data_IF_051617476441
#
_entry.id   IF_051617476441
#
_cell.length_a   1.000
_cell.length_b   1.000
_cell.length_c   1.000
_cell.angle_alpha   90.00
_cell.angle_beta   90.00
_cell.angle_gamma   90.00
#
_symmetry.space_group_name_H-M   'P 1'
#
loop_
_entity.id
_entity.type
_entity.pdbx_description
1 polymer ?
#
# COMPACT_ATOMS: atom_id res chain seq x y z
N UNK A 1 11.91 -49.57 -2.14
CA UNK A 1 11.65 -49.58 -1.06
C UNK A 1 12.11 -48.17 -0.93
N UNK A 2 11.10 -47.04 -1.20
CA UNK A 2 10.74 -45.93 -0.97
C UNK A 2 11.51 -45.36 -0.03
N UNK A 3 12.17 -44.69 0.73
CA UNK A 3 12.21 -44.23 1.74
C UNK A 3 11.52 -42.41 1.62
N UNK A 4 10.16 -42.62 2.19
CA UNK A 4 9.57 -41.47 2.66
C UNK A 4 10.11 -40.99 3.68
N UNK A 5 10.75 -39.75 3.45
CA UNK A 5 11.45 -38.41 4.56
C UNK A 5 9.98 -38.73 5.29
N UNK A 6 10.22 -38.53 6.77
CA UNK A 6 9.96 -38.28 7.60
C UNK A 6 9.94 -36.67 8.05
N UNK A 7 9.26 -36.13 7.12
CA UNK A 7 9.44 -34.41 7.01
C UNK A 7 8.27 -34.09 7.90
N UNK A 8 8.39 -33.32 8.97
CA UNK A 8 6.63 -33.17 9.60
C UNK A 8 6.15 -32.19 8.87
N UNK A 9 4.63 -32.75 8.85
CA UNK A 9 3.67 -31.71 8.17
C UNK A 9 3.53 -30.51 8.86
N UNK A 10 3.35 -29.16 7.76
CA UNK A 10 3.48 -28.11 8.74
C UNK A 10 2.35 -27.51 8.12
N UNK A 11 0.92 -27.55 9.48
CA UNK A 11 -0.07 -27.11 9.44
C UNK A 11 -0.18 -25.53 9.18
N UNK A 12 -0.08 -24.74 8.04
CA UNK A 12 -0.44 -22.94 8.26
C UNK A 12 -2.09 -22.74 8.59
N UNK A 13 -2.06 -22.20 9.59
CA UNK A 13 -3.49 -21.69 10.23
C UNK A 13 -3.31 -20.41 9.77
N UNK A 14 -4.31 -19.90 8.56
CA UNK A 14 -4.04 -18.26 8.05
C UNK A 14 -5.84 -17.92 8.79
N UNK A 15 -5.76 -16.61 9.54
CA UNK A 15 -6.88 -16.24 9.99
C UNK A 15 -7.95 -15.30 8.56
N UNK A 16 -8.85 -15.91 8.30
CA UNK A 16 -9.55 -15.15 7.49
C UNK A 16 -10.27 -13.56 7.75
N UNK A 17 -9.52 -12.88 6.80
CA UNK A 17 -9.78 -11.01 6.93
C UNK A 17 -11.36 -10.94 6.63
N UNK A 18 -11.96 -10.08 6.97
CA UNK A 18 -13.71 -9.67 7.21
C UNK A 18 -13.48 -8.61 6.28
N UNK A 19 -13.88 -8.13 5.15
CA UNK A 19 -14.31 -7.01 4.40
C UNK A 19 -15.21 -5.91 5.04
N UNK A 20 -15.07 -4.99 5.73
CA UNK A 20 -14.78 -4.15 5.92
C UNK A 20 -16.30 -3.08 5.41
N UNK A 21 -17.56 -2.80 5.49
CA UNK A 21 -18.50 -2.21 4.77
C UNK A 21 -18.26 -1.26 3.79
N UNK A 22 -17.59 -0.22 4.28
CA UNK A 22 -16.70 0.70 3.09
C UNK A 22 -16.26 -0.03 1.51
N UNK A 23 -15.54 -1.07 1.87
CA UNK A 23 -15.36 -1.63 0.24
C UNK A 23 -16.38 -2.64 -0.09
N UNK A 24 -17.34 -3.05 0.53
CA UNK A 24 -18.37 -3.88 -0.11
C UNK A 24 -18.17 -3.59 -1.51
N UNK A 25 -19.29 -2.09 -1.86
CA UNK A 25 -19.40 -2.13 -3.18
C UNK A 25 -18.67 -2.24 -4.05
N UNK A 26 -16.98 -2.06 -4.26
CA UNK A 26 -16.06 -1.40 -4.89
C UNK A 26 -14.65 -3.02 -5.30
N UNK A 27 -14.95 -3.71 -4.07
CA UNK A 27 -13.81 -4.94 -4.20
C UNK A 27 -15.04 -6.11 -4.42
N UNK A 28 -14.33 -6.99 -5.62
CA UNK A 28 -15.11 -8.11 -6.20
C UNK A 28 -14.35 -9.30 -5.47
N UNK A 29 -15.11 -10.08 -4.63
CA UNK A 29 -14.16 -11.68 -3.85
C UNK A 29 -13.02 -11.62 -3.36
N UNK A 30 -12.47 -10.65 -3.17
CA UNK A 30 -10.97 -10.46 -2.52
C UNK A 30 -10.75 -9.26 -1.41
N UNK A 31 -9.61 -8.94 -1.14
CA UNK A 31 -9.69 -7.93 -0.53
C UNK A 31 -8.82 -6.88 -0.48
N UNK A 32 -9.51 -5.51 -0.55
CA UNK A 32 -8.81 -4.37 -1.08
C UNK A 32 -7.34 -4.43 -0.47
N UNK A 33 -6.19 -4.12 -0.85
CA UNK A 33 -5.21 -3.84 -0.39
C UNK A 33 -4.32 -2.16 -0.25
N UNK A 34 -4.18 -1.71 0.42
CA UNK A 34 -3.58 -0.33 0.53
C UNK A 34 -1.86 -0.53 0.96
N UNK A 35 -1.17 -0.24 -0.19
CA UNK A 35 0.45 -0.48 -0.64
C UNK A 35 0.28 1.23 -0.21
N UNK A 36 1.51 1.30 0.72
CA UNK A 36 2.42 2.30 1.25
C UNK A 36 4.02 2.43 1.07
N UNK A 37 4.13 3.28 0.11
CA UNK A 37 5.85 3.37 0.08
C UNK A 37 6.46 4.04 1.16
N UNK A 38 7.41 3.67 1.81
CA UNK A 38 8.48 4.20 2.69
C UNK A 38 9.39 4.78 2.43
N UNK A 39 10.24 5.90 2.51
CA UNK A 39 11.38 6.15 1.82
C UNK A 39 12.43 6.69 3.43
N UNK A 40 12.96 6.48 4.08
CA UNK A 40 13.75 6.65 5.37
C UNK A 40 13.12 7.22 6.66
N UNK A 41 12.20 5.97 6.89
CA UNK A 41 10.84 6.45 7.43
C UNK A 41 10.20 7.53 7.54
N UNK A 42 9.78 8.14 5.88
CA UNK A 42 9.24 8.77 5.71
C UNK A 42 8.02 8.08 4.70
N UNK A 43 6.76 7.97 4.79
CA UNK A 43 5.86 7.53 4.00
C UNK A 43 5.58 8.28 2.98
N UNK A 44 5.76 8.41 1.24
CA UNK A 44 6.59 9.05 0.56
C UNK A 44 5.01 9.08 -0.76
N UNK A 45 4.16 7.87 -0.74
CA UNK A 45 3.51 7.64 -1.68
C UNK A 45 2.48 6.57 -1.52
N UNK A 46 1.22 6.47 -1.27
CA UNK A 46 0.47 5.21 -1.34
C UNK A 46 -0.75 5.38 -2.25
N UNK A 47 -1.12 3.86 -2.67
CA UNK A 47 -2.34 3.62 -3.41
C UNK A 47 -2.90 2.37 -3.00
N UNK A 48 -4.56 2.51 -3.07
CA UNK A 48 -5.50 1.61 -2.96
C UNK A 48 -5.45 0.61 -4.01
N UNK A 49 -5.76 -1.19 -3.73
CA UNK A 49 -5.98 -1.40 -4.72
C UNK A 49 -7.13 -2.64 -4.65
N UNK A 50 -7.81 -2.47 -5.93
CA UNK A 50 -9.66 -2.95 -5.80
C UNK A 50 -9.41 -3.90 -6.54
N UNK A 51 -9.89 -5.33 -5.91
CA UNK A 51 -9.93 -6.67 -6.84
C UNK A 51 -10.78 -6.41 -7.51
N UNK A 52 -10.89 -7.01 -8.75
CA UNK A 52 -12.31 -7.03 -9.70
C UNK A 52 -12.68 -8.35 -10.47
N UNK A 53 -13.56 -8.55 -11.37
CA UNK A 53 -14.20 -9.14 -12.18
C UNK A 53 -12.60 -9.85 -13.07
N UNK A 54 -11.97 -8.67 -13.56
CA UNK A 54 -10.95 -9.04 -14.45
C UNK A 54 -9.77 -9.81 -13.71
N UNK A 55 -9.52 -9.31 -12.37
CA UNK A 55 -8.08 -9.52 -11.89
C UNK A 55 -8.83 -10.97 -10.84
N UNK A 56 -9.83 -12.04 -11.23
CA UNK A 56 -10.21 -12.39 -10.14
C UNK A 56 -9.91 -12.61 -9.03
N UNK A 57 -10.28 -11.64 -8.34
CA UNK A 57 -10.68 -11.05 -6.60
C UNK A 57 -8.98 -11.10 -6.42
N UNK A 58 -7.77 -10.85 -6.85
CA UNK A 58 -6.72 -10.37 -6.76
C UNK A 58 -6.55 -8.92 -6.78
N UNK A 59 -6.02 -8.24 -5.92
CA UNK A 59 -5.47 -7.07 -6.01
C UNK A 59 -4.11 -6.45 -6.58
N UNK A 60 -4.17 -6.79 -7.83
CA UNK A 60 -3.07 -7.07 -8.65
C UNK A 60 -3.29 -5.89 -9.74
N UNK A 61 -2.37 -5.16 -10.13
CA UNK A 61 -3.15 -4.09 -11.55
C UNK A 61 -2.57 -4.73 -12.86
N UNK A 62 -1.13 -5.39 -12.38
CA UNK A 62 -0.77 -6.18 -13.96
C UNK A 62 -2.39 -7.24 -14.53
N UNK A 63 -2.82 -7.87 -13.59
CA UNK A 63 -4.34 -8.90 -13.80
C UNK A 63 -5.50 -8.37 -13.48
N UNK A 64 -5.13 -7.01 -13.57
CA UNK A 64 -6.57 -5.89 -13.90
C UNK A 64 -7.32 -5.77 -12.59
N UNK A 65 -6.94 -5.49 -11.46
CA UNK A 65 -7.35 -4.59 -10.56
C UNK A 65 -7.29 -3.23 -10.38
N UNK A 66 -8.05 -2.56 -10.33
CA UNK A 66 -8.21 -1.34 -10.21
C UNK A 66 -6.88 -0.91 -9.16
N UNK A 67 -5.96 0.09 -9.69
CA UNK A 67 -5.50 1.38 -8.52
C UNK A 67 -5.77 2.62 -8.68
N UNK A 68 -5.92 3.20 -7.22
CA UNK A 68 -6.71 4.45 -6.75
C UNK A 68 -5.39 4.96 -5.85
N UNK A 69 -5.28 6.40 -6.36
CA UNK A 69 -3.99 7.15 -5.66
C UNK A 69 -4.91 7.40 -4.40
N UNK A 70 -3.94 7.60 -3.57
CA UNK A 70 -4.31 8.12 -2.26
C UNK A 70 -3.51 9.20 -1.85
N UNK A 71 -4.03 10.44 -1.76
CA UNK A 71 -3.93 11.73 -1.02
C UNK A 71 -2.55 11.63 0.66
N UNK A 72 -1.92 11.98 0.21
CA UNK A 72 -0.44 11.45 1.59
C UNK A 72 -1.47 12.45 2.74
N UNK A 73 -1.74 13.72 2.96
CA UNK A 73 -1.73 14.16 3.88
C UNK A 73 -3.47 14.21 4.39
N UNK A 74 -4.39 13.62 3.96
CA UNK A 74 -5.82 13.19 4.01
C UNK A 74 -6.83 12.24 4.13
N UNK A 75 -5.12 11.12 3.51
CA UNK A 75 -5.88 9.62 3.36
C UNK A 75 -6.74 9.32 2.23
N UNK A 76 -7.71 10.26 1.46
CA UNK A 76 -8.79 10.62 0.69
C UNK A 76 -8.27 9.88 -0.87
N UNK A 77 -9.07 8.67 -1.35
CA UNK A 77 -8.45 8.84 -2.65
C UNK A 77 -8.47 9.78 -3.55
N UNK A 78 -7.96 9.50 -4.80
CA UNK A 78 -7.99 10.64 -5.62
C UNK A 78 -7.82 10.19 -7.34
N UNK A 79 -7.68 9.59 -8.10
CA UNK A 79 -7.01 9.17 -9.52
C UNK A 79 -7.50 7.72 -9.37
N UNK A 80 -7.88 7.30 -9.96
CA UNK A 80 -7.98 5.88 -10.31
C UNK A 80 -7.34 5.66 -11.82
N UNK A 81 -6.96 4.06 -12.01
CA UNK A 81 -6.55 3.43 -13.41
C UNK A 81 -6.77 2.04 -13.43
N UNK A 82 -7.25 1.85 -14.35
CA UNK A 82 -7.07 -0.10 -14.39
C UNK A 82 -5.71 -0.33 -15.51
N UNK A 83 -5.61 -1.42 -15.30
CA UNK A 83 -4.90 -2.61 -16.55
C UNK A 83 -3.29 -1.79 -16.65
N UNK A 84 -3.33 -0.88 -17.78
CA UNK A 84 -1.97 -0.21 -18.07
C UNK A 84 -1.68 1.12 -17.91
N UNK A 85 -2.79 1.64 -17.35
CA UNK A 85 -2.80 2.74 -17.11
C UNK A 85 -4.13 3.71 -17.74
N UNK A 86 -4.87 2.85 -18.61
CA UNK A 86 -6.27 3.64 -18.07
C UNK A 86 -7.05 3.97 -17.11
N UNK A 87 -7.12 5.55 -17.64
CA UNK A 87 -7.70 6.13 -16.28
C UNK A 87 -9.66 5.57 -16.60
N UNK A 88 -9.61 5.68 -14.63
CA UNK A 88 -11.54 5.33 -14.76
C UNK A 88 -11.88 6.26 -13.59
N UNK A 89 -12.91 6.28 -13.65
CA UNK A 89 -13.29 7.54 -12.49
C UNK A 89 -14.63 6.92 -11.62
N UNK A 90 -15.13 5.38 -12.21
CA UNK A 90 -15.60 4.84 -11.27
C UNK A 90 -15.93 3.16 -11.44
N UNK A 91 -16.23 2.30 -10.54
CA UNK A 91 -15.68 1.02 -10.33
C UNK A 91 -16.82 0.57 -11.48
N UNK A 92 -16.46 -0.57 -12.41
CA UNK A 92 -16.55 -0.33 -13.51
C UNK A 92 -18.13 -1.09 -13.45
N UNK A 93 -18.81 -1.09 -14.22
CA UNK A 93 -20.32 -1.36 -14.21
C UNK A 93 -21.57 -1.44 -13.11
N UNK A 94 -20.98 0.02 -12.08
CA UNK A 94 -21.46 0.76 -11.15
C UNK A 94 -21.42 2.39 -11.57
N UNK A 95 -22.34 2.94 -10.45
CA UNK A 95 -22.13 4.58 -10.27
C UNK A 95 -21.41 5.14 -9.41
N UNK A 96 -20.90 3.99 -8.76
CA UNK A 96 -19.78 3.87 -7.36
C UNK A 96 -18.16 5.00 -7.94
N UNK A 97 -17.92 6.06 -7.27
CA UNK A 97 -16.93 7.21 -7.74
C UNK A 97 -15.99 6.47 -6.81
N UNK A 98 -14.75 6.06 -7.62
CA UNK A 98 -13.42 5.85 -7.26
C UNK A 98 -12.28 6.77 -6.30
N UNK A 99 -12.73 8.12 -6.48
CA UNK A 99 -12.40 9.02 -5.52
C UNK A 99 -13.02 10.18 -4.80
N UNK A 100 -12.43 10.35 -3.55
CA UNK A 100 -13.27 10.59 -2.08
C UNK A 100 -13.43 9.39 -1.49
N UNK A 101 -13.11 8.37 -1.49
CA UNK A 101 -13.22 7.70 -0.77
C UNK A 101 -12.33 8.01 0.44
N UNK A 102 -12.05 8.35 1.58
CA UNK A 102 -11.82 8.33 2.78
C UNK A 102 -11.24 6.82 3.54
N UNK A 103 -10.24 6.41 3.38
CA UNK A 103 -9.20 5.29 3.90
C UNK A 103 -9.19 5.60 5.64
N UNK A 104 -10.22 4.45 6.26
CA UNK A 104 -10.13 4.36 7.72
C UNK A 104 -8.96 4.33 8.16
N UNK A 105 -8.97 4.14 9.47
CA UNK A 105 -7.76 3.74 10.17
C UNK A 105 -6.18 4.86 9.50
N UNK A 106 -6.58 6.25 8.41
CA UNK A 106 -4.86 6.35 7.30
C UNK A 106 -3.74 6.44 8.85
N UNK A 107 -3.96 7.46 9.89
CA UNK A 107 -2.74 7.39 10.65
C UNK A 107 -1.98 6.26 11.53
N UNK A 108 -3.00 5.75 11.66
CA UNK A 108 -2.65 4.15 12.26
C UNK A 108 -1.74 2.97 10.58
N UNK A 109 -2.39 3.39 9.83
CA UNK A 109 -2.01 2.33 8.57
C UNK A 109 -0.25 3.69 8.13
N UNK A 110 -0.08 4.71 8.38
CA UNK A 110 1.45 5.36 8.58
C UNK A 110 1.88 4.84 9.02
N UNK A 111 1.53 4.84 10.35
CA UNK A 111 2.32 4.55 11.62
C UNK A 111 3.03 3.28 11.27
N UNK A 112 2.40 2.23 11.18
CA UNK A 112 2.66 0.60 11.06
C UNK A 112 3.74 0.76 9.89
N UNK A 113 3.41 1.32 8.95
CA UNK A 113 4.29 1.54 7.26
C UNK A 113 5.44 1.99 7.94
N UNK A 114 5.99 2.47 8.65
CA UNK A 114 7.36 3.58 9.52
C UNK A 114 7.69 2.55 10.43
N UNK A 115 7.04 2.26 10.97
CA UNK A 115 7.66 0.95 12.25
C UNK A 115 8.33 -0.27 11.00
N UNK A 116 7.24 -0.35 10.58
CA UNK A 116 7.55 -1.96 9.84
C UNK A 116 8.85 -1.70 8.99
N UNK A 117 9.08 -0.51 8.68
CA UNK A 117 10.62 -0.01 7.87
C UNK A 117 11.66 0.14 8.91
N UNK A 118 11.49 0.54 9.89
CA UNK A 118 12.98 0.79 11.27
C UNK A 118 13.03 -0.39 11.40
N UNK A 119 12.00 -1.38 11.62
CA UNK A 119 12.58 -3.20 11.94
C UNK A 119 13.17 -3.69 11.26
N UNK A 120 13.11 -3.39 9.86
CA UNK A 120 13.63 -4.26 8.18
C UNK A 120 14.72 -3.95 7.78
N UNK A 121 15.59 -2.78 8.71
CA UNK A 121 16.37 -2.25 8.03
C UNK A 121 16.76 -1.88 6.85
N UNK A 122 15.64 -1.55 6.25
CA UNK A 122 15.85 -1.08 4.43
C UNK A 122 15.44 0.10 4.70
N UNK A 123 16.27 1.21 3.58
CA UNK A 123 16.13 2.39 2.86
C UNK A 123 14.92 2.85 2.64
N UNK A 124 13.93 2.05 1.87
CA UNK A 124 13.01 1.70 0.89
C UNK A 124 12.29 0.60 0.91
N UNK A 125 11.00 0.85 1.41
CA UNK A 125 10.01 -0.31 1.17
C UNK A 125 8.46 -0.16 0.63
N UNK A 126 7.94 -1.10 0.44
CA UNK A 126 6.68 -1.33 0.19
C UNK A 126 6.10 -1.81 1.33
N UNK A 127 4.96 -1.58 1.90
CA UNK A 127 4.05 -1.94 2.93
C UNK A 127 2.34 -2.54 2.53
N UNK A 128 2.11 -3.42 2.40
CA UNK A 128 0.58 -3.91 2.00
C UNK A 128 0.34 -4.36 2.91
N UNK A 129 -1.23 -3.42 3.14
CA UNK A 129 -1.70 -3.40 4.34
C UNK A 129 -3.47 -3.43 3.65
N UNK A 130 -4.10 -4.45 4.79
CA UNK A 130 -5.38 -4.63 4.87
C UNK A 130 -6.29 -3.94 5.66
N UNK A 131 -7.57 -3.53 5.73
CA UNK A 131 -8.09 -3.33 7.01
C UNK A 131 -9.26 -4.49 7.25
N UNK A 132 -9.41 -5.21 8.23
CA UNK A 132 -9.99 -6.28 8.37
C UNK A 132 -11.57 -5.28 9.32
N UNK A 133 -12.67 -5.68 9.34
CA UNK A 133 -13.94 -5.28 9.41
C UNK A 133 -13.57 -5.03 11.29
N UNK A 134 -12.88 -6.16 12.07
CA UNK A 134 -12.89 -6.27 13.27
C UNK A 134 -11.80 -6.33 13.93
N UNK A 135 -10.85 -5.82 13.68
CA UNK A 135 -9.18 -5.75 13.54
C UNK A 135 -8.59 -4.77 13.42
N UNK A 136 -9.32 -3.90 12.43
CA UNK A 136 -9.01 -3.03 12.16
C UNK A 136 -7.06 -3.22 10.69
N UNK A 137 -6.32 -2.29 10.76
CA UNK A 137 -5.48 -2.16 9.60
C UNK A 137 -4.70 -3.69 9.90
N UNK A 138 -4.30 -4.58 9.27
CA UNK A 138 -3.42 -5.74 9.42
C UNK A 138 -2.37 -5.87 8.16
N UNK A 139 -1.04 -5.66 8.22
CA UNK A 139 0.16 -5.93 7.31
C UNK A 139 0.18 -6.95 6.86
N UNK A 140 -0.09 -7.49 5.21
CA UNK A 140 -0.11 -8.36 4.52
C UNK A 140 1.37 -9.07 4.69
N UNK A 141 2.11 -8.18 3.69
CA UNK A 141 3.28 -8.06 3.09
C UNK A 141 3.78 -7.26 3.04
N UNK A 142 5.69 -7.23 3.16
CA UNK A 142 6.79 -6.34 3.13
C UNK A 142 7.83 -6.35 2.23
N UNK A 143 7.18 -5.06 1.18
CA UNK A 143 8.16 -6.07 -0.65
C UNK A 143 9.84 -4.96 -0.22
N UNK A 144 10.70 -5.23 -0.42
CA UNK A 144 11.96 -4.36 -0.48
C UNK A 144 12.19 -3.91 -1.47
N UNK A 145 11.13 -4.23 -2.67
CA UNK A 145 11.15 -3.87 -4.10
C UNK A 145 10.10 -3.69 -4.67
N UNK A 146 9.49 -2.92 -3.89
CA UNK A 146 8.15 -2.65 -4.48
C UNK A 146 8.17 -2.07 -6.18
N UNK A 147 6.74 -2.40 -6.66
CA UNK A 147 7.17 -2.26 -8.08
C UNK A 147 6.37 -0.95 -7.92
N UNK A 148 6.77 0.19 -9.07
CA UNK A 148 6.35 1.56 -9.66
C UNK A 148 4.87 2.04 -9.85
N UNK A 149 4.08 0.92 -10.24
CA UNK A 149 3.03 1.34 -11.04
C UNK A 149 2.02 2.36 -9.57
N UNK A 150 2.66 2.15 -8.62
CA UNK A 150 1.60 3.04 -7.44
C UNK A 150 2.17 4.74 -7.84
N UNK A 151 2.93 5.20 -9.39
CA UNK A 151 3.07 6.07 -9.66
C UNK A 151 2.39 6.48 -11.09
N UNK A 152 1.84 5.21 -11.63
CA UNK A 152 0.72 5.48 -12.26
C UNK A 152 -0.83 6.25 -11.54
N UNK A 153 -1.18 5.28 -10.66
CA UNK A 153 -2.31 5.84 -9.93
C UNK A 153 -2.40 7.08 -9.10
N UNK A 154 -1.34 7.80 -8.99
CA UNK A 154 -0.85 9.01 -8.24
C UNK A 154 -0.87 9.94 -9.26
N UNK A 155 -0.72 9.64 -10.46
CA UNK A 155 -0.12 10.96 -12.06
C UNK A 155 1.36 11.41 -11.08
N UNK A 156 2.44 11.02 -10.52
CA UNK A 156 3.35 11.77 -9.67
C UNK A 156 4.48 10.52 -9.78
N UNK A 157 5.28 11.10 -10.24
CA UNK A 157 6.57 10.84 -10.49
C UNK A 157 7.25 10.43 -8.94
N UNK A 158 8.00 9.14 -8.17
CA UNK A 158 8.22 9.24 -6.84
C UNK A 158 9.59 9.74 -6.89
N UNK A 159 10.37 9.96 -8.16
CA UNK A 159 11.81 10.31 -7.92
C UNK A 159 11.55 11.50 -6.73
N UNK A 160 10.57 12.71 -7.57
CA UNK A 160 10.33 13.99 -6.85
C UNK A 160 10.28 13.99 -5.22
N UNK A 161 9.52 13.08 -4.61
CA UNK A 161 8.92 12.62 -3.54
C UNK A 161 10.05 12.28 -2.62
N UNK A 162 10.99 11.07 -3.51
CA UNK A 162 12.58 10.77 -2.63
C UNK A 162 13.12 12.10 -2.19
N UNK A 163 13.49 12.60 -3.32
CA UNK A 163 14.33 14.12 -3.68
C UNK A 163 14.44 14.63 -2.54
N UNK A 164 12.86 15.18 -2.39
CA UNK A 164 12.12 16.58 -1.06
C UNK A 164 12.63 16.01 0.13
N UNK A 165 12.40 14.54 0.55
CA UNK A 165 12.91 13.71 2.02
C UNK A 165 14.47 13.53 1.48
N UNK A 166 15.37 13.25 0.67
CA UNK A 166 16.61 13.97 0.87
C UNK A 166 17.33 15.06 0.88
N UNK A 167 16.31 16.05 0.31
CA UNK A 167 16.94 17.52 0.73
C UNK A 167 16.63 18.00 2.10
N UNK A 168 15.53 17.43 2.97
CA UNK A 168 15.03 17.57 4.16
C UNK A 168 16.14 16.91 5.19
N UNK A 169 16.50 15.91 5.32
CA UNK A 169 17.81 15.09 6.20
C UNK A 169 19.03 15.70 5.59
N UNK A 170 19.14 16.23 4.61
CA UNK A 170 20.90 17.22 4.51
C UNK A 170 20.62 17.91 5.56
N UNK A 171 19.64 18.98 5.29
CA UNK A 171 19.47 20.15 5.62
C UNK A 171 19.34 20.12 7.69
N UNK A 172 18.42 18.95 8.03
CA UNK A 172 18.89 18.55 9.18
C UNK A 172 19.51 18.02 10.08
N UNK A 173 20.73 17.08 8.88
CA UNK A 173 21.69 16.84 9.43
C UNK A 173 22.80 18.13 9.39
N UNK A 174 22.58 18.86 8.61
CA UNK A 174 23.76 20.30 8.80
C UNK A 174 23.45 20.72 10.13
N UNK A 175 22.12 21.02 10.40
CA UNK A 175 21.62 22.10 11.41
C UNK A 175 22.08 21.23 12.45
N UNK A 176 22.36 20.27 12.93
CA UNK A 176 22.53 19.34 14.00
C UNK A 176 24.02 19.22 13.88
N UNK A 177 24.55 19.22 12.64
CA UNK A 177 26.27 19.46 13.24
C UNK A 177 26.58 20.97 13.58
N UNK A 178 25.96 22.04 13.08
CA UNK A 178 26.08 23.28 13.88
C UNK A 178 25.58 23.56 15.01
N UNK A 179 24.36 22.31 15.63
CA UNK A 179 23.90 22.60 16.63
C UNK A 179 25.57 22.44 17.91
N UNK A 180 26.29 21.01 17.54
CA UNK A 180 26.80 20.29 18.55
C UNK A 180 28.29 20.82 18.41
N UNK A 181 28.62 22.14 17.83
CA UNK A 181 30.34 22.60 17.84
C UNK A 181 30.22 23.51 19.11
N UNK A 182 29.35 23.89 19.70
CA UNK A 182 29.29 24.81 20.83
C UNK A 182 29.35 23.95 22.12
#
# INVERSE_FOLDING_TARGET
SSSLSNTPDIAFFSARLKLPKLFKPCAYKGIPVIRVHVFNRIPVMAMLRLPTKASDGKANLQQGAIGVGIDMATGTTTTAIMGKGQIIEKVPGTELPLSGIKIPYWKQILTMSVEAQSISSLGFLGADIAIDRDHGPVILELNARPGLSIQLANFSGLKERLDRVRGVMIKTTERGVRLGRN
#
